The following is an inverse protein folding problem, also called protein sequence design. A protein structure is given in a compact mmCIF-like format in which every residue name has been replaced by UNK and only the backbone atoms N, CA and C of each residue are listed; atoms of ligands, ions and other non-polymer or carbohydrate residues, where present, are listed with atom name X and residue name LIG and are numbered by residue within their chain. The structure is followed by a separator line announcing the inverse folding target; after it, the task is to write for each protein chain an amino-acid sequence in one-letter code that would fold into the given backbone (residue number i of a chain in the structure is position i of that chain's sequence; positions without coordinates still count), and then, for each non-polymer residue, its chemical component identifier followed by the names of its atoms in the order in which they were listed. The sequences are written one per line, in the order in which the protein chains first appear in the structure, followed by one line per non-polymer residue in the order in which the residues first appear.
data_IF_247661933559
#
_entry.id   IF_247661933559
#
_cell.length_a   1.000
_cell.length_b   1.000
_cell.length_c   1.000
_cell.angle_alpha   90.00
_cell.angle_beta   90.00
_cell.angle_gamma   90.00
#
_symmetry.space_group_name_H-M   'P 1'
#
loop_
_entity.id
_entity.type
_entity.pdbx_description
1 polymer ?
#
# COMPACT_ATOMS: atom_id res chain seq x y z
N UNK A 1 -11.08 2.33 32.83
CA UNK A 1 -11.34 2.17 31.28
C UNK A 1 -10.38 1.57 30.72
N UNK A 2 -10.36 0.19 29.78
CA UNK A 2 -9.51 -0.08 29.35
C UNK A 2 -8.91 0.42 28.29
N UNK A 3 -7.35 0.38 27.68
CA UNK A 3 -7.20 0.98 26.74
C UNK A 3 -7.37 0.53 25.25
N UNK A 4 -7.78 0.45 24.74
CA UNK A 4 -8.41 -0.28 23.41
C UNK A 4 -7.27 -1.16 22.39
N UNK A 5 -7.29 -1.75 22.33
CA UNK A 5 -6.62 -3.06 21.61
C UNK A 5 -6.01 -2.54 20.12
N UNK A 6 -4.65 -2.62 19.68
CA UNK A 6 -4.00 -1.82 18.38
C UNK A 6 -5.43 -2.88 17.81
N UNK A 7 -6.06 -3.96 17.09
CA UNK A 7 -6.79 -3.72 16.87
C UNK A 7 -8.14 -3.25 16.14
N UNK A 8 -8.69 -3.05 17.54
CA UNK A 8 -10.03 -2.03 17.57
C UNK A 8 -9.82 -0.68 16.82
N UNK A 9 -8.28 -0.09 17.33
CA UNK A 9 -8.09 1.18 16.38
C UNK A 9 -8.14 1.19 15.01
N UNK A 10 -7.21 0.10 14.27
CA UNK A 10 -7.30 -0.42 13.11
C UNK A 10 -8.48 -0.55 11.91
N UNK A 11 -9.47 -0.98 13.39
CA UNK A 11 -11.01 -1.32 12.63
C UNK A 11 -11.48 0.07 12.52
N UNK A 12 -11.52 1.31 13.77
CA UNK A 12 -11.85 2.51 13.61
C UNK A 12 -11.41 3.65 12.91
N UNK A 13 -9.97 3.11 12.74
CA UNK A 13 -9.40 4.20 11.60
C UNK A 13 -9.97 3.46 10.25
N UNK A 14 -10.16 1.86 9.82
CA UNK A 14 -10.61 2.14 8.45
C UNK A 14 -12.19 2.11 8.32
N UNK A 15 -12.67 2.18 8.64
CA UNK A 15 -14.00 2.63 8.73
C UNK A 15 -14.42 4.61 9.34
N UNK A 16 -13.51 4.91 9.70
CA UNK A 16 -13.38 6.86 9.70
C UNK A 16 -13.10 7.41 8.41
N UNK A 17 -13.74 8.49 8.57
CA UNK A 17 -13.23 9.62 7.05
C UNK A 17 -13.09 10.96 7.49
N UNK A 18 -12.86 11.65 6.47
CA UNK A 18 -12.49 13.25 7.08
C UNK A 18 -11.23 13.41 6.58
N UNK A 19 -10.65 14.64 7.35
CA UNK A 19 -9.41 15.32 7.35
C UNK A 19 -8.60 14.33 7.74
N UNK A 20 -7.66 14.07 7.50
CA UNK A 20 -6.06 13.54 8.51
C UNK A 20 -5.54 14.82 9.43
N UNK A 21 -5.50 14.79 10.93
CA UNK A 21 -4.68 15.99 11.09
C UNK A 21 -3.25 15.64 11.25
N UNK A 22 -2.61 16.90 10.35
CA UNK A 22 -1.10 16.65 10.89
C UNK A 22 -0.74 17.24 11.71
N UNK A 23 0.50 16.95 12.53
CA UNK A 23 1.27 17.49 13.16
C UNK A 23 1.28 16.45 14.60
N UNK A 24 -0.08 15.56 14.98
CA UNK A 24 0.36 14.46 15.61
C UNK A 24 1.03 13.08 15.12
N UNK A 25 1.46 13.27 13.79
CA UNK A 25 1.97 12.01 12.98
C UNK A 25 0.79 10.93 12.47
N UNK A 26 -0.33 11.58 12.61
CA UNK A 26 -1.38 10.21 11.88
C UNK A 26 -0.92 10.40 10.01
N UNK A 27 -1.51 11.48 9.73
CA UNK A 27 -1.45 11.51 8.18
C UNK A 27 0.19 10.84 7.73
N UNK A 28 1.03 11.12 8.26
CA UNK A 28 2.40 10.00 8.11
C UNK A 28 2.23 8.77 8.42
N UNK A 29 1.95 8.56 9.10
CA UNK A 29 1.44 6.59 10.24
C UNK A 29 0.36 6.72 9.18
N UNK A 30 -0.55 6.82 8.56
CA UNK A 30 -1.74 6.33 7.44
C UNK A 30 -0.55 5.86 6.10
N UNK A 31 0.25 7.09 5.65
CA UNK A 31 1.13 6.87 4.52
C UNK A 31 1.86 5.54 4.81
N UNK A 32 2.37 5.58 5.85
CA UNK A 32 3.37 4.43 5.80
C UNK A 32 3.15 3.12 6.36
N UNK A 33 1.30 3.18 7.04
CA UNK A 33 1.00 2.00 7.10
C UNK A 33 0.61 1.62 5.19
N UNK A 34 0.36 2.40 4.48
CA UNK A 34 -0.37 2.20 3.47
C UNK A 34 0.93 1.56 2.39
N UNK A 35 1.77 2.54 2.45
CA UNK A 35 3.13 1.91 1.48
C UNK A 35 3.74 0.77 2.55
N UNK A 36 3.63 0.35 3.42
CA UNK A 36 4.05 -1.01 4.28
C UNK A 36 3.27 -2.15 3.61
N UNK A 37 1.97 -2.33 3.71
CA UNK A 37 1.39 -3.19 3.24
C UNK A 37 1.24 -3.51 1.62
N UNK A 38 1.53 -2.87 0.54
CA UNK A 38 1.82 -2.84 -0.41
C UNK A 38 2.97 -3.08 -0.70
N UNK A 39 4.00 -2.65 0.21
CA UNK A 39 5.73 -3.18 -0.51
C UNK A 39 5.76 -4.82 0.17
N UNK A 40 4.71 -5.01 1.25
CA UNK A 40 4.58 -6.69 1.93
C UNK A 40 3.62 -7.43 1.07
N UNK A 41 2.56 -6.92 0.30
CA UNK A 41 2.04 -7.12 -0.70
C UNK A 41 2.84 -7.80 -2.23
N UNK A 42 3.86 -6.49 -2.68
CA UNK A 42 4.62 -6.59 -3.71
C UNK A 42 5.23 -7.77 -3.38
N UNK A 43 5.82 -7.78 -2.12
CA UNK A 43 7.39 -9.32 -1.99
C UNK A 43 6.69 -10.33 -1.62
N UNK A 44 5.31 -10.88 -1.52
CA UNK A 44 4.66 -11.88 -1.76
C UNK A 44 4.31 -12.19 -3.19
N UNK A 45 3.88 -11.21 -3.71
CA UNK A 45 3.80 -11.54 -5.27
C UNK A 45 4.98 -11.54 -6.31
N UNK A 46 6.43 -10.89 -5.61
CA UNK A 46 7.58 -11.36 -5.99
C UNK A 46 7.90 -13.39 -5.85
N UNK A 47 7.25 -13.57 -4.49
CA UNK A 47 7.35 -15.04 -3.83
C UNK A 47 6.71 -15.95 -4.91
N UNK A 48 5.49 -15.17 -5.19
CA UNK A 48 4.17 -16.16 -5.94
C UNK A 48 3.78 -16.01 -7.44
N UNK A 49 5.13 -15.23 -8.55
CA UNK A 49 4.77 -14.57 -9.34
C UNK A 49 3.70 -15.28 -10.62
N UNK A 50 3.48 -16.87 -10.53
CA UNK A 50 2.47 -17.66 -11.17
C UNK A 50 1.50 -17.09 -10.56
N UNK A 51 1.22 -17.37 -9.44
CA UNK A 51 -0.59 -16.58 -8.88
C UNK A 51 -0.60 -15.24 -8.77
N UNK A 52 0.17 -14.65 -8.27
CA UNK A 52 -0.12 -12.63 -8.00
C UNK A 52 0.57 -12.08 -9.37
N UNK A 53 1.05 -12.92 -10.21
CA UNK A 53 1.40 -11.35 -11.28
C UNK A 53 1.03 -11.63 -12.26
N UNK A 54 1.04 -10.88 -13.07
CA UNK A 54 0.47 -10.94 -14.59
C UNK A 54 1.22 -11.26 -15.37
N UNK A 55 0.98 -11.95 -16.51
CA UNK A 55 2.40 -11.89 -18.01
C UNK A 55 2.62 -10.81 -18.85
N UNK A 56 1.61 -9.65 -18.95
CA UNK A 56 1.68 -8.86 -19.69
C UNK A 56 2.47 -7.84 -18.55
N UNK A 57 2.56 -7.51 -17.14
CA UNK A 57 3.76 -6.91 -16.33
C UNK A 57 5.20 -7.79 -16.52
N UNK A 58 5.09 -8.73 -16.64
CA UNK A 58 6.01 -9.45 -16.70
C UNK A 58 6.64 -9.39 -18.10
N UNK A 59 6.19 -9.15 -19.30
CA UNK A 59 6.70 -8.79 -20.20
C UNK A 59 7.04 -7.18 -20.55
N UNK A 60 6.05 -6.32 -19.99
CA UNK A 60 6.17 -5.11 -20.20
C UNK A 60 7.04 -4.50 -19.44
N UNK A 61 7.37 -4.58 -18.72
CA UNK A 61 8.29 -3.77 -17.40
C UNK A 61 9.47 -4.79 -17.09
N UNK A 62 10.59 -3.81 -16.72
CA UNK A 62 12.12 -3.98 -16.41
C UNK A 62 11.90 -4.15 -14.93
N UNK A 63 12.23 -5.70 -14.13
CA UNK A 63 11.87 -6.37 -13.16
C UNK A 63 12.78 -5.30 -11.92
N UNK A 64 14.16 -4.72 -12.99
CA UNK A 64 15.22 -3.72 -12.11
C UNK A 64 14.36 -2.71 -11.77
N UNK A 65 13.60 -2.27 -12.60
CA UNK A 65 12.62 -0.95 -12.14
C UNK A 65 11.58 -0.91 -11.32
N UNK A 66 10.52 -2.33 -11.06
CA UNK A 66 9.97 -2.44 -9.93
C UNK A 66 10.38 -2.65 -8.52
N UNK A 67 12.33 -3.39 -8.66
CA UNK A 67 12.42 -3.40 -7.53
C UNK A 67 13.07 -2.18 -6.25
N UNK A 68 13.42 -1.45 -7.80
CA UNK A 68 14.27 -0.21 -7.20
C UNK A 68 12.45 0.66 -6.35
N UNK A 69 11.62 0.91 -7.08
CA UNK A 69 10.14 1.24 -6.68
C UNK A 69 9.96 1.01 -5.55
N UNK A 70 9.86 -0.49 -5.36
CA UNK A 70 9.81 -1.44 -3.84
C UNK A 70 10.65 -1.12 -2.82
N UNK A 71 11.76 -0.88 -3.13
CA UNK A 71 12.94 -0.86 -2.48
C UNK A 71 12.51 0.98 -2.08
N UNK A 72 12.82 2.11 -2.58
CA UNK A 72 12.30 3.25 -2.47
C UNK A 72 11.01 3.36 -1.13
N UNK A 73 10.38 2.74 -1.73
CA UNK A 73 8.32 2.72 -1.24
C UNK A 73 9.11 2.32 0.50
N UNK A 74 9.61 1.02 0.79
CA UNK A 74 10.14 0.26 1.57
C UNK A 74 11.30 1.12 2.82
N UNK A 75 11.94 1.97 2.05
CA UNK A 75 12.71 3.03 2.63
C UNK A 75 11.80 4.44 3.24
N UNK A 76 11.38 4.87 2.52
CA UNK A 76 10.10 5.78 3.03
C UNK A 76 9.33 5.66 4.13
N UNK A 77 8.52 4.23 3.88
CA UNK A 77 7.14 3.49 4.94
C UNK A 77 8.37 2.70 5.87
N UNK A 78 10.05 2.84 5.95
CA UNK A 78 10.01 2.38 7.56
C UNK A 78 10.91 3.34 7.97
N UNK A 79 10.93 4.85 7.03
CA UNK A 79 11.68 5.96 7.97
C UNK A 79 10.99 7.09 8.47
N UNK A 80 9.38 6.99 7.56
CA UNK A 80 8.37 6.98 8.69
C UNK A 80 7.98 7.14 9.74
N UNK A 81 7.78 5.72 9.35
CA UNK A 81 7.33 4.92 10.72
C UNK A 81 8.38 4.92 12.14
N UNK A 82 9.50 4.67 11.53
CA UNK A 82 10.76 4.78 12.85
C UNK A 82 10.99 6.34 13.13
N UNK A 83 10.86 6.99 12.30
CA UNK A 83 10.74 8.71 12.78
C UNK A 83 9.15 8.85 14.23
N UNK A 84 8.13 8.10 13.77
CA UNK A 84 7.06 8.45 14.24
C UNK A 84 7.23 7.51 15.52
N UNK A 85 7.62 6.72 15.45
CA UNK A 85 8.13 5.77 16.63
C UNK A 85 9.11 6.49 17.84
N UNK A 86 10.38 7.30 17.30
CA UNK A 86 11.19 7.81 17.70
C UNK A 86 10.60 8.82 18.45
N UNK A 87 9.64 9.85 17.78
CA UNK A 87 9.36 11.01 18.41
C UNK A 87 7.87 10.89 19.02
N UNK A 88 7.32 9.73 19.36
CA UNK A 88 5.89 9.08 20.27
C UNK A 88 5.00 9.54 19.81
N UNK A 89 4.61 9.94 18.13
CA UNK A 89 3.68 9.92 17.65
C UNK A 89 2.96 9.40 17.18
N UNK A 90 1.36 8.98 17.40
CA UNK A 90 0.97 7.70 16.76
C UNK A 90 1.56 5.83 16.64
N UNK A 91 2.05 5.96 18.14
CA UNK A 91 3.20 5.14 18.13
C UNK A 91 2.41 3.54 17.18
N UNK A 92 1.30 3.28 17.61
CA UNK A 92 0.51 2.10 17.48
C UNK A 92 0.69 1.89 16.37
N UNK A 93 0.25 2.92 15.46
CA UNK A 93 0.22 3.17 14.08
C UNK A 93 1.58 2.99 13.02
N UNK A 94 2.38 3.24 13.64
CA UNK A 94 3.85 3.49 13.25
C UNK A 94 4.56 1.92 13.25
N UNK A 95 4.18 1.35 14.18
CA UNK A 95 4.75 0.35 14.83
C UNK A 95 4.41 -1.16 14.02
N UNK A 96 2.93 -0.68 13.66
CA UNK A 96 2.06 -1.49 12.88
C UNK A 96 2.78 -1.34 11.06
N UNK A 97 3.43 -0.31 10.79
CA UNK A 97 3.56 -0.26 9.76
C UNK A 97 5.52 -0.30 9.64
N UNK A 98 5.90 -0.32 10.38
CA UNK A 98 7.01 -0.88 10.71
C UNK A 98 7.15 -2.37 10.83
N UNK A 99 6.07 -3.08 11.04
CA UNK A 99 6.34 -4.17 11.03
C UNK A 99 6.31 -4.82 9.58
N UNK A 100 5.33 -4.08 9.01
CA UNK A 100 4.93 -4.63 7.38
C UNK A 100 6.33 -4.87 7.05
N UNK A 101 7.15 -3.74 6.61
CA UNK A 101 8.14 -3.15 6.39
C UNK A 101 9.66 -4.53 6.68
N UNK A 102 9.50 -4.38 7.90
CA UNK A 102 10.51 -5.46 8.77
C UNK A 102 10.09 -6.77 7.93
N UNK A 103 8.70 -7.12 8.15
CA UNK A 103 8.45 -8.18 8.15
C UNK A 103 8.57 -8.97 6.17
N UNK A 104 8.51 -7.55 5.18
CA UNK A 104 8.72 -7.55 4.17
C UNK A 104 10.27 -7.72 3.57
N UNK A 105 10.99 -6.30 4.16
CA UNK A 105 12.51 -7.02 4.50
C UNK A 105 13.05 -8.34 4.84
N UNK A 106 12.67 -8.83 5.92
CA UNK A 106 12.99 -10.59 6.07
C UNK A 106 12.51 -11.40 5.13
N UNK A 107 11.20 -11.05 4.39
CA UNK A 107 11.32 -12.03 3.55
C UNK A 107 11.77 -11.54 1.75
N UNK A 108 13.08 -10.58 2.07
CA UNK A 108 13.55 -10.62 1.12
C UNK A 108 13.70 -8.89 0.26
N UNK A 109 12.49 -8.29 0.38
CA UNK A 109 12.22 -7.21 0.08
C UNK A 109 12.37 -7.26 -1.02
N UNK A 110 12.78 -6.27 -1.76
CA UNK A 110 13.56 -6.06 -3.21
C UNK A 110 14.64 -7.12 -3.81
N UNK A 111 15.02 -7.87 -3.48
CA UNK A 111 15.62 -8.59 -3.88
C UNK A 111 15.57 -9.95 -3.63
N UNK A 112 14.40 -10.09 -3.22
CA UNK A 112 13.84 -11.64 -4.17
C UNK A 112 13.45 -12.29 -5.39
N UNK A 113 14.09 -13.26 -5.18
CA UNK A 113 14.34 -13.89 -7.14
C UNK A 113 13.22 -14.28 -7.84
N UNK A 114 12.79 -13.48 -8.75
CA UNK A 114 11.79 -13.85 -9.77
C UNK A 114 12.09 -15.08 -10.15
N UNK A 115 11.60 -15.76 -10.57
CA UNK A 115 11.91 -16.91 -11.82
C UNK A 115 10.59 -16.76 -12.91
N UNK A 116 11.24 -17.41 -13.52
CA UNK A 116 10.44 -17.71 -15.00
C UNK A 116 9.52 -18.85 -14.98
N UNK A 117 8.08 -18.69 -15.12
CA UNK A 117 6.80 -19.76 -15.09
C UNK A 117 5.79 -19.72 -16.43
N UNK A 118 5.56 -20.71 -16.46
CA UNK A 118 4.65 -21.07 -17.66
C UNK A 118 3.69 -20.39 -17.67
N UNK A 119 3.60 -19.75 -19.34
CA UNK A 119 2.26 -18.67 -19.04
C UNK A 119 0.45 -19.25 -19.17
N UNK A 120 0.38 -20.24 -18.74
CA UNK A 120 -0.94 -21.12 -18.87
C UNK A 120 -1.19 -21.24 -17.01
N UNK A 121 -0.63 -20.10 -16.11
CA UNK A 121 -1.47 -20.61 -14.98
C UNK A 121 -2.65 -19.78 -14.64
N UNK A 122 -3.74 -19.57 -14.04
CA UNK A 122 -4.60 -18.34 -13.54
C UNK A 122 -3.67 -17.72 -12.11
N UNK A 123 -4.03 -16.32 -12.46
CA UNK A 123 -3.21 -15.91 -11.82
C UNK A 123 -4.63 -14.69 -11.42
N UNK A 124 -4.24 -14.09 -9.99
CA UNK A 124 -5.15 -12.82 -9.51
C UNK A 124 -4.60 -11.54 -10.05
N UNK A 125 -3.19 -11.37 -10.25
CA UNK A 125 -3.13 -10.28 -10.61
C UNK A 125 -2.61 -8.97 -9.61
N UNK A 126 -2.47 -9.47 -8.18
CA UNK A 126 -1.85 -8.71 -7.21
C UNK A 126 -1.08 -7.16 -7.60
N UNK A 127 0.24 -7.69 -8.39
CA UNK A 127 1.86 -6.97 -8.83
C UNK A 127 0.08 -5.63 -9.66
N UNK A 128 -0.55 -6.21 -10.51
CA UNK A 128 -0.98 -4.89 -11.24
C UNK A 128 -2.26 -4.03 -10.30
N UNK A 129 -2.71 -4.95 -9.03
CA UNK A 129 -3.31 -4.13 -8.18
C UNK A 129 -2.75 -3.17 -7.48
N UNK A 130 -1.33 -3.12 -6.93
CA UNK A 130 -0.17 -2.54 -6.18
C UNK A 130 -0.55 -1.34 -6.91
N UNK A 131 0.44 -1.59 -8.22
CA UNK A 131 0.43 -0.45 -9.47
C UNK A 131 -0.06 0.47 -9.29
N UNK A 132 -1.21 0.27 -9.59
CA UNK A 132 -2.29 1.13 -10.19
C UNK A 132 -2.99 1.43 -8.95
N UNK A 133 -3.01 0.93 -7.81
CA UNK A 133 -4.03 1.51 -6.52
C UNK A 133 -2.71 2.78 -6.32
N UNK A 134 -1.41 2.11 -6.61
CA UNK A 134 -0.13 3.19 -5.97
C UNK A 134 -0.80 4.62 -7.09
N UNK A 135 -0.43 3.93 -7.94
CA UNK A 135 0.00 5.42 -9.82
C UNK A 135 -1.17 6.23 -9.63
N UNK A 136 -2.60 5.09 -9.54
CA UNK A 136 -3.78 6.18 -9.30
C UNK A 136 -4.03 6.98 -8.43
N UNK A 137 -3.96 6.49 -7.16
CA UNK A 137 -4.04 7.22 -5.94
C UNK A 137 -3.02 8.54 -5.95
N UNK A 138 -1.98 8.32 -6.02
CA UNK A 138 -0.51 8.92 -6.55
C UNK A 138 -1.33 10.39 -7.74
N UNK A 139 -1.66 10.07 -8.83
CA UNK A 139 -1.97 10.83 -9.77
C UNK A 139 -3.01 11.81 -9.31
N UNK A 140 -4.18 11.07 -8.87
CA UNK A 140 -5.44 11.58 -8.46
C UNK A 140 -5.48 12.72 -7.17
N UNK A 141 -5.02 11.94 -6.13
CA UNK A 141 -4.62 12.92 -5.21
C UNK A 141 -3.89 13.85 -5.21
N UNK A 142 -2.64 13.85 -6.05
CA UNK A 142 -1.80 15.14 -6.63
C UNK A 142 -2.55 16.30 -7.33
N UNK A 143 -3.16 16.05 -8.20
CA UNK A 143 -4.44 16.65 -9.79
C UNK A 143 -5.61 17.47 -8.45
N UNK A 144 -6.34 16.27 -7.46
CA UNK A 144 -7.24 17.21 -7.02
C UNK A 144 -6.66 17.90 -5.77
N UNK A 145 -5.12 18.04 -5.13
CA UNK A 145 -5.00 18.79 -4.40
C UNK A 145 -4.10 20.14 -5.24
N UNK A 146 -3.78 19.88 -6.35
CA UNK A 146 -2.43 21.29 -7.18
C UNK A 146 -4.05 22.20 -7.85
N UNK A 147 -5.38 21.63 -8.31
CA UNK A 147 -6.12 21.78 -9.03
C UNK A 147 -7.73 21.63 -8.33
N UNK A 148 -7.98 21.64 -7.00
CA UNK A 148 -9.06 21.35 -6.21
C UNK A 148 -10.65 22.08 -6.61
N UNK A 149 -10.87 21.85 -7.39
CA UNK A 149 -12.70 21.75 -7.79
C UNK A 149 -13.43 21.98 -6.38
N UNK A 150 -13.15 21.18 -5.31
CA UNK A 150 -13.62 21.03 -3.89
C UNK A 150 -12.28 21.17 -3.23
N UNK A 151 -12.42 22.44 -2.54
CA UNK A 151 -11.37 22.77 -1.83
C UNK A 151 -11.08 21.87 -0.32
N UNK A 152 -12.83 22.14 0.46
CA UNK A 152 -13.04 21.73 1.86
C UNK A 152 -12.64 20.13 1.88
N UNK A 153 -12.76 18.97 0.43
CA UNK A 153 -13.01 17.57 0.05
C UNK A 153 -11.54 17.11 1.12
N UNK A 154 -11.63 16.18 1.72
CA UNK A 154 -10.68 15.48 2.41
C UNK A 154 -10.22 14.30 1.21
N UNK A 155 -9.09 13.84 1.28
CA UNK A 155 -8.55 12.55 0.50
C UNK A 155 -9.65 11.66 0.81
N UNK A 156 -10.27 11.44 2.01
CA UNK A 156 -10.34 10.02 2.49
C UNK A 156 -11.98 10.68 2.81
N UNK A 157 -12.66 11.09 1.86
CA UNK A 157 -13.87 11.42 1.64
C UNK A 157 -14.96 10.24 2.33
N UNK A 158 -16.31 10.43 3.13
CA UNK A 158 -17.28 9.91 3.13
C UNK A 158 -17.32 8.48 3.27
N UNK A 159 -17.10 8.03 1.67
CA UNK A 159 -17.04 6.89 0.74
C UNK A 159 -16.10 6.08 0.21
N UNK A 160 -15.32 6.90 0.77
CA UNK A 160 -13.55 6.25 0.22
C UNK A 160 -13.53 4.79 0.49
N UNK A 161 -14.36 3.74 1.28
CA UNK A 161 -14.49 2.33 1.68
C UNK A 161 -15.17 2.06 0.20
N UNK A 162 -16.25 2.50 0.14
CA UNK A 162 -16.67 2.01 -1.25
C UNK A 162 -16.12 2.48 -2.54
N UNK A 163 -15.12 3.18 -2.84
CA UNK A 163 -14.41 3.69 -3.76
C UNK A 163 -13.16 2.34 -4.01
N UNK A 164 -12.53 1.83 -2.52
CA UNK A 164 -11.75 0.93 -2.35
C UNK A 164 -12.36 -0.49 -2.70
N UNK A 165 -13.85 -0.41 -2.26
CA UNK A 165 -14.49 -2.10 -2.84
C UNK A 165 -14.35 -1.78 -4.23
N UNK A 166 -14.94 -1.32 -4.17
CA UNK A 166 -15.18 -1.51 -6.32
C UNK A 166 -13.70 -1.26 -6.85
N UNK A 167 -12.61 -0.61 -6.36
CA UNK A 167 -11.35 -1.01 -7.02
C UNK A 167 -10.87 -2.45 -6.85
N UNK A 168 -10.73 -2.76 -5.99
CA UNK A 168 -10.38 -3.88 -5.13
C UNK A 168 -11.15 -5.00 -6.30
N UNK A 169 -12.26 -5.27 -6.19
CA UNK A 169 -13.51 -5.89 -6.95
C UNK A 169 -13.46 -6.07 -8.54
N UNK A 170 -12.96 -5.04 -8.83
CA UNK A 170 -12.99 -4.39 -10.21
C UNK A 170 -11.48 -5.24 -10.86
N UNK A 171 -10.39 -4.76 -9.72
CA UNK A 171 -9.10 -5.39 -10.06
C UNK A 171 -8.71 -7.01 -10.55
N UNK A 172 -9.69 -7.34 -9.09
CA UNK A 172 -9.63 -9.14 -8.97
C UNK A 172 -10.14 -9.36 -9.87
N UNK A 173 -11.13 -9.09 -10.74
CA UNK A 173 -12.27 -9.56 -10.96
C UNK A 173 -11.37 -9.83 -12.92
N UNK A 174 -10.63 -8.91 -13.37
CA UNK A 174 -9.71 -8.39 -14.53
C UNK A 174 -8.45 -9.74 -14.31
N UNK A 175 -8.17 -10.08 -12.89
CA UNK A 175 -7.77 -11.53 -13.63
C UNK A 175 -7.84 -12.80 -13.99
N UNK A 176 -9.28 -12.62 -14.01
CA UNK A 176 -10.21 -13.62 -14.43
C UNK A 176 -11.16 -14.03 -15.59
N UNK A 177 -10.63 -12.59 -16.28
CA UNK A 177 -11.31 -12.42 -17.54
C UNK A 177 -9.76 -11.92 -19.10
#
# INVERSE_FOLDING_TARGET
MKTPKTIDKLNALAHSHGPLPTGRGLSSGVVALILGILCFLGVLAFHFPQYLSTPELRKSYDVSTIRLIMYWAMVVAGGISLYNILFARTRWLAASAFFLVAAAALLGGAKVPVNNFADHTPYIGLDWFILDLLGSSLIFVFIEKLFALRREQPVFRAEWQVDMQHFIVNHMIVGFV
#
